data_IF_412808498500
#
_entry.id   IF_412808498500
#
_cell.length_a   1.000
_cell.length_b   1.000
_cell.length_c   1.000
_cell.angle_alpha   90.00
_cell.angle_beta   90.00
_cell.angle_gamma   90.00
#
_symmetry.space_group_name_H-M   'P 1'
#
loop_
_entity.id
_entity.type
_entity.pdbx_description
1 polymer ?
#
# COMPACT_ATOMS: atom_id res chain seq x y z
N UNK A 1 10.50 -0.71 -21.64
CA UNK A 1 9.45 -2.03 -21.00
C UNK A 1 8.25 -1.12 -20.30
N UNK A 2 6.96 -1.71 -20.97
CA UNK A 2 5.62 -0.97 -20.26
C UNK A 2 5.23 -2.04 -19.74
N UNK A 3 5.72 -2.57 -18.79
CA UNK A 3 4.31 -3.51 -17.93
C UNK A 3 4.06 -2.88 -16.45
N UNK A 4 2.58 -2.65 -16.20
CA UNK A 4 2.60 -2.14 -14.96
C UNK A 4 1.92 -3.55 -14.20
N UNK A 5 2.92 -3.29 -13.22
CA UNK A 5 2.64 -4.07 -12.02
C UNK A 5 1.96 -4.16 -10.83
N UNK A 6 1.36 -5.40 -11.14
CA UNK A 6 -0.03 -5.44 -9.88
C UNK A 6 -0.03 -5.95 -8.92
N UNK A 7 -0.36 -5.67 -7.27
CA UNK A 7 -0.57 -6.05 -6.49
C UNK A 7 -1.59 -6.28 -5.92
N UNK A 8 -1.37 -7.20 -4.91
CA UNK A 8 -2.78 -7.28 -3.75
C UNK A 8 -2.93 -6.72 -2.50
N UNK A 9 -3.65 -5.82 -2.32
CA UNK A 9 -3.37 -5.17 -0.08
C UNK A 9 -5.11 -6.07 0.02
N UNK A 10 -3.88 -6.45 1.22
CA UNK A 10 -4.87 -6.38 2.59
C UNK A 10 -5.12 -5.26 3.12
N UNK A 11 -6.83 -4.79 3.73
CA UNK A 11 -7.00 -3.74 4.35
C UNK A 11 -7.70 -3.72 5.48
N UNK A 12 -7.06 -3.42 6.59
CA UNK A 12 -7.86 -3.89 7.87
C UNK A 12 -7.67 -2.57 8.68
N UNK A 13 -9.07 -1.96 9.67
CA UNK A 13 -9.19 -1.30 10.27
C UNK A 13 -8.43 -1.58 11.61
N UNK A 14 -7.50 -0.58 12.12
CA UNK A 14 -7.21 -0.32 13.44
C UNK A 14 -8.58 0.15 14.78
N UNK A 15 -7.70 -0.26 15.94
CA UNK A 15 -8.63 0.26 17.20
C UNK A 15 -8.91 1.59 17.50
N UNK A 16 -7.90 2.44 16.79
CA UNK A 16 -7.42 4.38 16.93
C UNK A 16 -8.21 4.74 15.62
N UNK A 17 -9.07 4.17 14.99
CA UNK A 17 -9.85 4.63 13.79
C UNK A 17 -9.21 4.66 12.56
N UNK A 18 -8.09 4.21 12.49
CA UNK A 18 -7.13 3.97 11.11
C UNK A 18 -7.29 3.14 10.40
N UNK A 19 -6.92 2.68 8.63
CA UNK A 19 -6.90 1.84 8.35
C UNK A 19 -5.58 1.93 7.81
N UNK A 20 -5.00 0.02 7.99
CA UNK A 20 -4.07 0.05 7.53
C UNK A 20 -3.88 -0.77 6.32
N UNK A 21 -3.03 -0.37 4.79
CA UNK A 21 -3.34 -0.76 4.09
C UNK A 21 -1.64 -1.72 3.99
N UNK A 22 -1.63 -3.32 4.23
CA UNK A 22 -0.53 -4.35 3.58
C UNK A 22 -0.20 -4.62 1.97
N UNK A 23 0.56 -4.72 1.56
CA UNK A 23 1.31 -5.36 0.77
C UNK A 23 0.95 -6.88 0.68
N UNK A 24 0.77 -7.95 -0.27
CA UNK A 24 0.96 -9.14 -0.16
C UNK A 24 2.25 -9.78 -0.29
N UNK A 25 2.41 -9.12 -1.59
CA UNK A 25 3.68 -9.68 -2.24
C UNK A 25 4.84 -9.25 -1.68
N UNK A 26 4.82 -8.13 -1.07
CA UNK A 26 6.14 -7.38 -0.28
C UNK A 26 5.63 -7.10 0.96
N UNK A 27 6.88 -6.68 1.64
CA UNK A 27 7.01 -6.21 3.00
C UNK A 27 6.93 -4.40 3.25
N UNK A 28 5.70 -4.21 2.40
CA UNK A 28 5.48 -2.79 2.29
C UNK A 28 4.17 -2.29 3.03
N UNK A 29 3.95 -1.33 3.78
CA UNK A 29 2.60 -1.10 4.51
C UNK A 29 2.42 0.84 4.75
N UNK A 30 1.43 0.63 4.62
CA UNK A 30 0.75 2.00 4.51
C UNK A 30 -0.61 2.46 5.27
N UNK A 31 -0.43 3.40 5.91
CA UNK A 31 -1.86 3.95 6.82
C UNK A 31 -2.52 5.43 6.48
N UNK A 32 -3.74 5.10 6.90
CA UNK A 32 -5.04 6.44 6.32
C UNK A 32 -5.87 6.78 7.08
N UNK A 33 -6.51 7.43 7.44
CA UNK A 33 -7.85 7.66 8.08
C UNK A 33 -9.23 7.12 7.64
N UNK A 34 -8.94 6.74 6.11
CA UNK A 34 -9.95 6.00 5.70
C UNK A 34 -8.89 5.38 4.51
N UNK A 35 -9.90 4.14 4.33
CA UNK A 35 -8.88 2.88 3.25
C UNK A 35 -8.68 3.78 1.39
N UNK A 36 -9.13 4.52 1.20
CA UNK A 36 -8.62 5.23 0.05
C UNK A 36 -7.25 6.02 0.50
N UNK A 37 -6.94 6.46 1.39
CA UNK A 37 -5.72 7.35 1.61
C UNK A 37 -4.31 6.23 2.46
N UNK A 38 -4.82 5.14 2.78
CA UNK A 38 -4.15 3.88 3.12
C UNK A 38 -3.52 3.26 2.09
N UNK A 39 -4.76 2.68 1.12
CA UNK A 39 -4.17 2.56 -0.55
C UNK A 39 -3.20 3.75 -1.70
N UNK A 40 -3.49 5.13 -1.10
CA UNK A 40 -3.05 5.95 -2.42
C UNK A 40 -1.44 5.89 -1.50
N UNK A 41 -1.32 5.67 -0.15
CA UNK A 41 -0.06 5.90 0.36
C UNK A 41 0.79 4.88 0.31
N UNK A 42 0.02 3.41 0.27
CA UNK A 42 0.47 2.06 -0.18
C UNK A 42 1.13 2.35 -1.30
N UNK A 43 0.32 2.84 -2.49
CA UNK A 43 0.88 2.45 -3.85
C UNK A 43 1.85 3.68 -4.03
N UNK A 44 1.99 4.76 -3.22
CA UNK A 44 3.56 5.80 -3.42
C UNK A 44 4.71 4.69 -3.06
N UNK A 45 4.51 4.05 -1.73
CA UNK A 45 5.26 3.60 -1.15
C UNK A 45 5.81 2.34 -1.83
N UNK A 46 5.21 1.45 -2.67
CA UNK A 46 5.54 0.49 -3.92
C UNK A 46 6.36 1.24 -5.08
N UNK A 47 5.90 2.35 -5.34
CA UNK A 47 6.67 2.96 -6.37
C UNK A 47 7.99 3.48 -5.83
N UNK A 48 8.41 4.18 -4.68
CA UNK A 48 8.93 4.19 -3.92
C UNK A 48 10.40 3.07 -3.48
N UNK A 49 9.50 1.64 -3.80
CA UNK A 49 10.73 0.72 -2.97
C UNK A 49 10.94 0.19 -4.38
N UNK A 50 10.31 -0.05 -5.55
CA UNK A 50 10.69 -0.48 -6.89
C UNK A 50 11.52 0.58 -8.27
N UNK A 51 11.90 2.01 -7.45
CA UNK A 51 12.34 3.12 -7.86
C UNK A 51 13.61 3.02 -8.81
N UNK A 52 14.36 2.01 -8.14
CA UNK A 52 15.47 1.64 -8.41
C UNK A 52 16.19 0.33 -8.49
N UNK A 53 15.15 -0.28 -8.63
CA UNK A 53 15.15 -1.82 -9.08
C UNK A 53 15.36 -2.60 -10.74
#
# INVERSE_FOLDING_TARGET
MNGALRFTATVTPDDEGWFVAQCNEVDVTSQGRSADEALIGLREALELFFEDS
#
